data_IF_256084565667
#
_entry.id   IF_256084565667
#
_cell.length_a   1.000
_cell.length_b   1.000
_cell.length_c   1.000
_cell.angle_alpha   90.00
_cell.angle_beta   90.00
_cell.angle_gamma   90.00
#
_symmetry.space_group_name_H-M   'P 1'
#
loop_
_entity.id
_entity.type
_entity.pdbx_description
1 polymer ?
#
# COMPACT_ATOMS: atom_id res chain seq x y z
N UNK A 1 4.16 -12.96 -1.32
CA UNK A 1 3.92 -11.47 -0.87
C UNK A 1 2.72 -11.84 -0.25
N UNK A 2 3.02 -10.47 1.03
CA UNK A 2 1.83 -10.28 1.04
C UNK A 2 0.68 -9.42 0.48
N UNK A 3 -0.87 -9.58 0.53
CA UNK A 3 -1.36 -9.32 0.04
C UNK A 3 -1.86 -8.27 -0.18
N UNK A 4 -2.20 -7.30 -1.05
CA UNK A 4 -2.83 -5.96 -0.91
C UNK A 4 -3.77 -5.42 -0.35
N UNK A 5 -4.05 -4.81 0.89
CA UNK A 5 -5.10 -4.57 2.05
C UNK A 5 -6.29 -3.39 0.97
N UNK A 6 -7.33 -3.93 0.94
CA UNK A 6 -8.27 -3.02 0.29
C UNK A 6 -8.93 -1.65 1.53
N UNK A 7 -8.85 -0.49 1.10
CA UNK A 7 -9.58 0.95 1.91
C UNK A 7 -10.77 0.33 2.56
N UNK A 8 -10.67 1.21 3.62
CA UNK A 8 -12.01 0.64 4.41
C UNK A 8 -13.31 1.80 3.65
N UNK A 9 -14.24 1.23 3.52
CA UNK A 9 -15.45 2.20 2.96
C UNK A 9 -15.78 3.02 3.02
N UNK A 10 -15.78 4.27 3.13
CA UNK A 10 -16.23 5.32 2.97
C UNK A 10 -17.08 5.83 4.01
N UNK A 11 -17.10 7.22 5.13
CA UNK A 11 -18.32 7.31 5.73
C UNK A 11 -19.61 7.82 5.14
N UNK A 12 -20.70 8.18 5.77
CA UNK A 12 -21.63 8.83 5.15
C UNK A 12 -21.35 10.07 5.03
N UNK A 13 -22.40 10.89 4.03
CA UNK A 13 -22.39 12.11 4.16
C UNK A 13 -22.83 12.80 5.63
N UNK A 14 -22.47 13.52 5.66
CA UNK A 14 -22.90 14.02 7.46
C UNK A 14 -22.09 13.25 8.68
N UNK A 15 -21.17 12.70 7.99
CA UNK A 15 -20.36 11.71 9.23
C UNK A 15 -19.73 13.03 10.47
N UNK A 16 -19.37 12.71 11.45
CA UNK A 16 -19.04 13.80 12.50
C UNK A 16 -17.19 14.03 12.33
N UNK A 17 -16.57 15.32 12.45
CA UNK A 17 -15.09 15.06 11.96
C UNK A 17 -13.99 14.19 12.63
N UNK A 18 -14.96 13.87 14.15
CA UNK A 18 -13.99 12.44 14.90
C UNK A 18 -14.07 11.22 13.82
N UNK A 19 -15.44 10.43 12.88
CA UNK A 19 -15.62 9.65 12.23
C UNK A 19 -14.25 9.78 10.76
N UNK A 20 -14.56 11.31 10.65
CA UNK A 20 -13.53 11.35 9.25
C UNK A 20 -11.91 11.15 9.73
N UNK A 21 -11.54 11.55 11.03
CA UNK A 21 -10.21 11.25 11.29
C UNK A 21 -9.68 10.20 11.46
N UNK A 22 -10.83 9.07 12.08
CA UNK A 22 -10.44 7.79 12.34
C UNK A 22 -10.47 7.09 11.21
N UNK A 23 -11.28 7.62 9.96
CA UNK A 23 -11.42 7.20 8.82
C UNK A 23 -9.91 7.42 7.90
N UNK A 24 -9.89 8.73 7.76
CA UNK A 24 -8.39 8.87 7.61
C UNK A 24 -7.21 8.34 7.72
N UNK A 25 -6.89 7.90 9.20
CA UNK A 25 -5.38 7.60 9.85
C UNK A 25 -6.18 5.33 9.47
N UNK A 26 -7.00 5.15 9.44
CA UNK A 26 -7.32 3.77 8.66
C UNK A 26 -7.01 3.68 6.94
N UNK A 27 -7.19 4.93 6.52
CA UNK A 27 -6.61 5.00 4.58
C UNK A 27 -4.96 4.87 4.70
N UNK A 28 -4.70 5.80 5.79
CA UNK A 28 -3.16 5.69 5.92
C UNK A 28 -2.44 4.63 6.11
N UNK A 29 -3.09 3.62 7.51
CA UNK A 29 -2.38 2.54 7.62
C UNK A 29 -2.33 1.52 6.25
N UNK A 30 -4.01 1.37 5.38
CA UNK A 30 -3.27 0.55 4.17
C UNK A 30 -2.89 1.07 3.12
N UNK A 31 -2.74 2.11 2.75
CA UNK A 31 -1.73 3.12 1.91
C UNK A 31 0.01 2.83 2.26
N UNK A 32 0.11 2.97 3.73
CA UNK A 32 1.61 2.33 3.70
C UNK A 32 2.23 1.04 3.73
N UNK A 33 0.80 0.12 4.31
CA UNK A 33 1.10 -1.04 4.36
C UNK A 33 1.31 -1.68 2.77
N UNK A 34 -0.08 -1.00 1.78
CA UNK A 34 0.32 -1.38 0.39
C UNK A 34 1.62 -0.94 -0.28
N UNK A 35 2.03 0.61 -0.26
CA UNK A 35 2.94 0.84 -0.87
C UNK A 35 4.63 0.32 -0.35
N UNK A 36 5.25 -0.59 1.17
CA UNK A 36 5.63 -1.44 1.52
C UNK A 36 5.78 -2.59 0.64
N UNK A 37 4.80 -3.39 0.52
CA UNK A 37 4.74 -4.44 -0.75
C UNK A 37 4.68 -4.10 -2.14
N UNK A 38 4.70 -2.51 -2.54
CA UNK A 38 5.17 -2.30 -3.81
C UNK A 38 6.69 -2.13 -4.10
N UNK A 39 7.02 -1.73 -3.17
CA UNK A 39 8.53 -1.14 -3.13
C UNK A 39 9.42 -2.40 -2.73
N UNK A 40 8.76 -3.39 -1.96
CA UNK A 40 9.42 -4.97 -1.98
C UNK A 40 9.26 -5.11 -3.55
N UNK A 41 8.22 -5.50 -4.34
CA UNK A 41 7.95 -6.13 -6.11
C UNK A 41 8.83 -5.01 -6.65
N UNK A 42 9.14 -4.06 -6.95
CA UNK A 42 9.99 -3.18 -7.32
C UNK A 42 11.26 -3.68 -7.11
N UNK A 43 11.55 -3.74 -5.96
CA UNK A 43 13.00 -4.04 -5.56
C UNK A 43 13.56 -4.98 -5.94
N UNK A 44 12.81 -6.45 -5.87
CA UNK A 44 12.77 -7.74 -6.44
C UNK A 44 13.16 -7.72 -7.73
N UNK A 45 11.86 -6.69 -8.31
CA UNK A 45 12.33 -6.68 -9.78
C UNK A 45 13.34 -6.47 -10.45
N UNK A 46 14.00 -5.34 -9.78
CA UNK A 46 15.46 -4.30 -10.28
C UNK A 46 16.32 -5.46 -10.09
N UNK A 47 16.36 -6.52 -8.95
CA UNK A 47 17.58 -7.22 -8.54
C UNK A 47 17.74 -8.32 -9.52
N UNK A 48 16.23 -9.28 -10.01
CA UNK A 48 16.34 -9.73 -11.23
C UNK A 48 16.65 -9.35 -12.34
N UNK A 49 15.95 -8.46 -13.07
CA UNK A 49 16.97 -7.36 -13.85
C UNK A 49 18.51 -7.42 -13.96
N UNK A 50 19.15 -7.11 -12.91
CA UNK A 50 20.36 -7.37 -12.53
C UNK A 50 21.45 -8.54 -12.91
N UNK A 51 21.31 -9.27 -11.90
CA UNK A 51 21.42 -10.66 -12.10
C UNK A 51 20.81 -11.37 -13.52
N UNK A 52 20.08 -10.87 -14.24
CA UNK A 52 19.58 -11.28 -15.56
C UNK A 52 20.31 -10.86 -16.73
N UNK A 53 21.30 -9.06 -17.02
CA UNK A 53 22.24 -8.77 -17.49
C UNK A 53 23.65 -9.47 -17.17
N UNK A 54 23.84 -9.81 -15.84
CA UNK A 54 25.03 -9.73 -15.49
C UNK A 54 25.41 -12.27 -15.71
N UNK A 55 24.46 -12.45 -16.56
CA UNK A 55 24.50 -13.47 -16.70
C UNK A 55 24.33 -13.88 -17.95
N UNK A 56 24.29 -12.70 -18.62
CA UNK A 56 23.89 -12.35 -20.80
C UNK A 56 25.41 -12.09 -20.68
#
# INVERSE_FOLDING_TARGET
>A
MAKLKRYPKAPKAGASLKTLQKYEAACKKVKAHNDAIKREAMQRKQVRERVAKMKK
#
